data_IF_121601899015
#
_entry.id   IF_121601899015
#
_cell.length_a   1.000
_cell.length_b   1.000
_cell.length_c   1.000
_cell.angle_alpha   90.00
_cell.angle_beta   90.00
_cell.angle_gamma   90.00
#
_symmetry.space_group_name_H-M   'P 1'
#
loop_
_entity.id
_entity.type
_entity.pdbx_description
1 polymer ?
#
# COMPACT_ATOMS: atom_id res chain seq x y z
N UNK A 1 -1.71 -30.01 -31.59
CA UNK A 1 -0.30 -30.66 -31.92
C UNK A 1 -0.36 -28.80 -32.05
N UNK A 2 -0.51 -27.83 -32.02
CA UNK A 2 -0.16 -26.64 -31.85
C UNK A 2 1.18 -26.14 -30.36
N UNK A 3 0.40 -26.65 -29.22
CA UNK A 3 1.06 -26.34 -28.18
C UNK A 3 2.52 -26.54 -27.73
N UNK A 4 3.36 -27.11 -29.10
CA UNK A 4 4.67 -27.68 -29.13
C UNK A 4 5.50 -26.87 -29.93
N UNK A 5 4.73 -26.18 -30.98
CA UNK A 5 5.20 -25.20 -31.59
C UNK A 5 6.00 -24.22 -31.26
N UNK A 6 5.15 -23.45 -30.01
CA UNK A 6 5.23 -21.99 -30.12
C UNK A 6 6.53 -22.31 -28.66
N UNK A 7 6.91 -23.34 -28.22
CA UNK A 7 8.08 -24.27 -27.17
C UNK A 7 9.20 -24.10 -28.18
N UNK A 8 9.33 -25.13 -29.50
CA UNK A 8 10.49 -24.70 -30.16
C UNK A 8 10.95 -23.84 -31.11
N UNK A 9 9.76 -22.88 -30.79
CA UNK A 9 10.04 -21.50 -31.69
C UNK A 9 10.78 -20.87 -30.95
N UNK A 10 10.44 -20.82 -29.17
CA UNK A 10 10.85 -19.81 -28.21
C UNK A 10 12.20 -20.70 -27.55
N UNK A 11 12.11 -21.86 -27.79
CA UNK A 11 13.90 -22.57 -27.45
C UNK A 11 14.40 -21.92 -28.68
N UNK A 12 14.18 -21.94 -29.91
CA UNK A 12 15.10 -21.55 -31.14
C UNK A 12 15.95 -20.14 -31.02
N UNK A 13 14.90 -19.19 -30.15
CA UNK A 13 15.09 -17.83 -30.13
C UNK A 13 16.29 -17.77 -28.77
N UNK A 14 15.89 -18.65 -27.85
CA UNK A 14 16.80 -18.52 -26.73
C UNK A 14 18.24 -18.80 -27.31
N UNK A 15 18.31 -20.27 -27.79
CA UNK A 15 19.54 -20.75 -28.09
C UNK A 15 20.14 -19.50 -29.10
N UNK A 16 19.73 -18.86 -30.45
CA UNK A 16 20.04 -17.93 -31.04
C UNK A 16 20.78 -16.73 -30.49
N UNK A 17 19.65 -16.49 -29.24
CA UNK A 17 20.47 -15.33 -27.96
C UNK A 17 21.63 -15.82 -27.73
N UNK A 18 22.03 -17.10 -27.37
CA UNK A 18 23.31 -17.57 -26.34
C UNK A 18 24.29 -17.41 -27.50
N UNK A 19 23.89 -18.21 -28.68
CA UNK A 19 24.58 -17.99 -29.70
C UNK A 19 25.44 -16.60 -29.73
N UNK A 20 24.87 -15.76 -30.08
CA UNK A 20 24.57 -13.97 -30.77
C UNK A 20 25.70 -13.71 -29.33
N UNK A 21 25.33 -13.81 -28.14
CA UNK A 21 25.86 -13.44 -26.60
C UNK A 21 27.69 -13.76 -26.82
N UNK A 22 27.43 -15.16 -26.90
CA UNK A 22 28.43 -16.07 -27.22
C UNK A 22 29.44 -15.45 -28.03
N UNK A 23 29.45 -15.32 -29.57
CA UNK A 23 29.92 -14.25 -30.62
C UNK A 23 30.81 -13.24 -29.94
N UNK A 24 29.60 -12.10 -29.61
CA UNK A 24 29.90 -11.54 -28.98
C UNK A 24 31.22 -11.30 -28.12
N UNK A 25 31.22 -12.28 -26.74
CA UNK A 25 31.90 -12.66 -25.71
C UNK A 25 33.68 -12.94 -26.53
N UNK A 26 33.28 -13.67 -27.10
CA UNK A 26 34.32 -14.22 -28.24
C UNK A 26 35.46 -13.04 -29.33
N UNK A 27 34.29 -12.48 -30.04
CA UNK A 27 34.64 -11.48 -30.68
C UNK A 27 35.61 -10.20 -30.00
N UNK A 28 34.69 -10.52 -28.62
CA UNK A 28 35.72 -9.11 -27.49
C UNK A 28 36.77 -9.62 -27.15
N UNK A 29 36.95 -10.86 -26.61
CA UNK A 29 38.27 -11.96 -26.51
C UNK A 29 39.10 -11.55 -27.72
N UNK A 30 38.89 -11.91 -28.45
CA UNK A 30 40.23 -12.22 -29.69
C UNK A 30 40.34 -10.40 -30.35
N UNK A 31 39.28 -9.47 -30.03
CA UNK A 31 40.21 -8.06 -30.29
C UNK A 31 40.36 -7.30 -29.03
N UNK A 32 40.68 -8.09 -27.32
CA UNK A 32 41.14 -7.62 -26.28
C UNK A 32 42.60 -8.27 -26.64
N UNK A 33 42.87 -9.32 -27.55
CA UNK A 33 44.49 -9.84 -27.63
C UNK A 33 44.32 -10.83 -26.22
N UNK A 34 43.53 -11.69 -26.24
CA UNK A 34 43.12 -12.91 -25.05
C UNK A 34 44.62 -13.79 -25.00
N UNK A 35 45.41 -13.67 -25.59
CA UNK A 35 46.62 -14.49 -25.58
C UNK A 35 47.61 -13.79 -24.09
N UNK A 36 48.00 -12.46 -24.08
CA UNK A 36 48.00 -12.07 -22.86
C UNK A 36 47.41 -11.60 -21.83
N UNK A 37 46.12 -11.87 -22.17
CA UNK A 37 45.04 -11.30 -20.70
C UNK A 37 45.46 -12.41 -19.92
N UNK A 38 46.21 -11.67 -18.83
CA UNK A 38 46.32 -12.72 -17.41
C UNK A 38 45.13 -12.45 -16.34
N UNK A 39 44.12 -13.30 -15.87
CA UNK A 39 43.12 -12.76 -15.15
C UNK A 39 44.09 -12.47 -13.96
N UNK A 40 43.33 -11.21 -13.79
CA UNK A 40 43.75 -10.28 -12.33
C UNK A 40 42.55 -11.03 -11.03
N UNK A 41 43.54 -11.71 -10.64
CA UNK A 41 42.40 -12.13 -9.61
C UNK A 41 41.52 -10.84 -8.78
N UNK A 42 42.54 -10.19 -8.34
CA UNK A 42 42.10 -8.25 -7.51
C UNK A 42 40.83 -7.99 -7.92
N UNK A 43 40.88 -7.53 -9.64
CA UNK A 43 40.16 -6.82 -10.80
C UNK A 43 38.76 -7.64 -10.96
N UNK A 44 39.21 -9.38 -10.95
CA UNK A 44 37.61 -9.87 -11.16
C UNK A 44 36.71 -9.83 -9.59
N UNK A 45 37.92 -9.95 -8.18
CA UNK A 45 37.13 -9.45 -6.95
C UNK A 45 36.52 -8.18 -6.58
N UNK A 46 36.62 -6.86 -7.32
CA UNK A 46 36.30 -5.75 -7.49
C UNK A 46 34.96 -5.63 -8.58
N UNK A 47 35.22 -6.01 -9.33
CA UNK A 47 33.88 -6.38 -10.33
C UNK A 47 33.01 -7.46 -9.83
N UNK A 48 33.07 -8.56 -9.27
CA UNK A 48 32.31 -9.37 -8.20
C UNK A 48 31.60 -8.41 -6.78
N UNK A 49 32.59 -7.43 -6.59
CA UNK A 49 31.60 -6.63 -5.56
C UNK A 49 31.18 -5.61 -5.89
N UNK A 50 31.37 -5.12 -6.70
CA UNK A 50 30.88 -3.85 -7.94
C UNK A 50 29.27 -4.44 -8.29
N UNK A 51 29.11 -5.76 -8.81
CA UNK A 51 28.18 -6.78 -9.08
C UNK A 51 27.05 -6.57 -8.23
N UNK A 52 27.92 -7.35 -7.62
CA UNK A 52 27.03 -7.69 -5.80
C UNK A 52 26.11 -6.22 -5.09
N UNK A 53 26.97 -5.65 -5.46
CA UNK A 53 26.20 -4.41 -4.57
C UNK A 53 25.25 -3.76 -5.83
N UNK A 54 25.52 -3.37 -7.16
CA UNK A 54 24.07 -2.93 -7.50
C UNK A 54 23.27 -3.81 -7.56
N UNK A 55 23.35 -4.91 -7.62
CA UNK A 55 22.16 -6.05 -7.58
C UNK A 55 21.43 -5.93 -6.57
N UNK A 56 22.00 -6.02 -4.93
CA UNK A 56 21.50 -6.13 -3.94
C UNK A 56 20.70 -4.55 -3.29
N UNK A 57 21.58 -3.37 -4.09
CA UNK A 57 21.29 -1.78 -4.53
C UNK A 57 19.61 -2.22 -5.14
N UNK A 58 19.65 -2.92 -6.83
CA UNK A 58 18.30 -2.90 -6.88
C UNK A 58 17.27 -4.13 -6.30
N UNK A 59 18.08 -4.65 -5.71
CA UNK A 59 16.42 -5.88 -4.80
C UNK A 59 15.97 -4.83 -3.39
N UNK A 60 17.18 -4.11 -2.80
CA UNK A 60 16.72 -3.11 -2.19
C UNK A 60 15.41 -2.36 -2.41
N UNK A 61 15.80 -1.56 -3.57
CA UNK A 61 14.86 -0.28 -4.42
C UNK A 61 13.70 -1.27 -4.57
N UNK A 62 13.76 -2.77 -5.04
CA UNK A 62 12.52 -3.45 -5.62
C UNK A 62 11.46 -3.47 -4.55
N UNK A 63 12.07 -3.91 -3.50
CA UNK A 63 11.65 -4.35 -1.81
C UNK A 63 10.91 -3.21 -1.66
N UNK A 64 11.46 -2.07 -1.54
CA UNK A 64 10.50 -0.55 -1.32
C UNK A 64 9.42 -0.31 -2.06
N UNK A 65 9.56 -0.87 -3.59
CA UNK A 65 8.79 -0.30 -4.33
C UNK A 65 7.64 -1.36 -4.25
N UNK A 66 7.46 -2.67 -4.08
CA UNK A 66 6.61 -3.66 -3.57
C UNK A 66 5.80 -3.82 -2.39
N UNK A 67 6.39 -2.76 -1.52
CA UNK A 67 6.03 -2.79 0.31
C UNK A 67 5.04 -1.53 -0.25
N UNK A 68 5.29 -0.27 -1.10
CA UNK A 68 4.45 0.84 -1.54
C UNK A 68 3.37 0.48 -2.30
N UNK A 69 3.57 -1.17 -3.21
CA UNK A 69 2.22 -1.27 -4.14
C UNK A 69 2.72 -0.57 -5.29
N UNK A 70 3.77 -0.21 -5.47
CA UNK A 70 4.17 -0.10 -6.82
C UNK A 70 5.08 -1.25 -7.98
N UNK A 71 4.91 -0.96 -8.88
CA UNK A 71 5.80 -2.22 -9.67
C UNK A 71 7.49 -2.16 -9.88
N UNK A 72 7.78 -3.59 -8.85
CA UNK A 72 9.09 -3.55 -8.43
C UNK A 72 10.09 -3.66 -9.52
N UNK A 73 9.82 -3.69 -10.91
CA UNK A 73 10.97 -3.91 -11.67
C UNK A 73 11.26 -2.83 -12.61
N UNK A 74 11.05 -1.59 -12.11
CA UNK A 74 11.36 -0.45 -12.49
C UNK A 74 12.09 0.19 -11.64
N UNK A 75 11.67 -0.25 -10.55
CA UNK A 75 12.82 0.42 -9.50
C UNK A 75 13.75 -0.60 -8.85
N UNK A 76 13.87 -1.80 -9.30
CA UNK A 76 15.13 -2.77 -9.56
C UNK A 76 16.15 -2.12 -10.73
N UNK A 77 15.70 -1.52 -12.06
CA UNK A 77 16.75 -1.17 -12.80
C UNK A 77 17.29 -0.14 -11.95
N UNK A 78 16.44 1.31 -11.70
CA UNK A 78 16.80 2.62 -11.27
C UNK A 78 17.77 1.96 -10.20
N UNK A 79 17.66 0.81 -8.86
CA UNK A 79 18.61 0.52 -8.18
C UNK A 79 19.50 -0.01 -8.72
N UNK A 80 19.77 -0.50 -9.56
CA UNK A 80 20.99 -1.36 -10.10
C UNK A 80 21.60 -0.30 -10.90
N UNK A 81 21.25 0.75 -11.48
CA UNK A 81 21.81 1.46 -12.18
C UNK A 81 22.85 2.31 -10.98
N UNK A 82 22.21 3.04 -10.17
CA UNK A 82 21.86 3.88 -9.08
C UNK A 82 22.19 3.65 -7.98
N UNK A 83 23.78 2.85 -7.83
CA UNK A 83 23.61 1.73 -6.86
C UNK A 83 23.96 2.92 -4.92
N UNK A 84 22.97 2.66 -4.15
CA UNK A 84 22.68 3.26 -2.92
C UNK A 84 21.65 4.58 -3.33
N UNK A 85 22.17 5.45 -3.91
CA UNK A 85 21.51 6.46 -4.18
C UNK A 85 20.24 6.33 -4.14
N UNK A 86 19.68 5.96 -5.46
CA UNK A 86 18.55 5.33 -5.59
C UNK A 86 17.27 4.77 -4.51
N UNK A 87 17.88 3.36 -4.08
CA UNK A 87 16.90 3.37 -2.73
C UNK A 87 16.75 3.95 -1.71
N UNK A 88 18.37 5.05 -1.37
CA UNK A 88 17.67 5.97 -0.28
C UNK A 88 16.72 6.65 -0.51
N UNK A 89 16.95 7.87 -2.10
CA UNK A 89 15.63 9.13 -2.36
C UNK A 89 14.40 8.42 -2.11
N UNK A 90 13.93 6.76 -2.97
CA UNK A 90 12.57 6.33 -2.55
C UNK A 90 11.91 6.04 -1.31
N UNK A 91 13.08 5.51 -0.28
CA UNK A 91 12.73 5.36 1.33
C UNK A 91 12.14 6.88 1.99
N UNK A 92 12.58 8.06 1.39
CA UNK A 92 11.51 8.89 2.22
C UNK A 92 10.66 10.04 1.02
N UNK A 93 10.70 9.61 -0.67
CA UNK A 93 9.96 10.50 -1.43
C UNK A 93 8.61 9.63 -1.75
N UNK A 94 8.68 7.96 -1.69
CA UNK A 94 7.66 7.77 -2.22
C UNK A 94 6.70 7.25 -1.55
N UNK A 95 5.17 7.68 -1.77
CA UNK A 95 4.15 7.30 -1.04
C UNK A 95 3.78 6.16 -1.68
N UNK A 96 2.78 5.39 -0.49
CA UNK A 96 1.46 4.74 -0.76
C UNK A 96 0.68 4.38 -1.81
N UNK A 97 1.05 3.73 -3.17
CA UNK A 97 0.28 3.98 -4.16
C UNK A 97 -1.19 4.12 -3.68
N UNK A 98 -2.02 5.00 -4.49
CA UNK A 98 -3.19 5.29 -4.00
C UNK A 98 -3.85 6.12 -3.15
N UNK A 99 -2.47 6.30 -1.80
CA UNK A 99 -3.15 6.79 -0.54
C UNK A 99 -2.60 8.42 -1.13
N UNK A 100 -2.30 9.22 -2.29
CA UNK A 100 -2.17 10.35 -2.65
C UNK A 100 -3.85 11.07 -3.26
N UNK A 101 -4.47 10.07 -4.13
CA UNK A 101 -5.70 9.60 -4.83
C UNK A 101 -6.69 10.05 -3.92
N UNK A 102 -6.69 9.07 -2.56
CA UNK A 102 -8.01 9.00 -1.74
C UNK A 102 -7.75 10.18 -0.72
N UNK A 103 -6.41 10.51 -0.57
CA UNK A 103 -6.54 11.96 -0.19
C UNK A 103 -7.07 12.91 -0.96
N UNK A 104 -6.66 13.19 -2.35
CA UNK A 104 -7.76 14.26 -3.19
C UNK A 104 -9.22 13.95 -3.15
N UNK A 105 -9.02 12.85 -3.02
CA UNK A 105 -10.64 12.60 -2.94
C UNK A 105 -11.54 13.02 -1.67
N UNK A 106 -11.25 12.82 -0.87
CA UNK A 106 -11.61 13.31 0.91
C UNK A 106 -11.56 15.18 0.89
N UNK A 107 -10.31 15.06 0.55
CA UNK A 107 -10.29 16.94 0.36
C UNK A 107 -11.35 17.80 -0.83
N UNK A 108 -11.73 17.15 -1.60
CA UNK A 108 -12.93 17.33 -2.70
C UNK A 108 -14.23 17.16 -2.01
N UNK A 109 -14.50 15.76 -1.32
CA UNK A 109 -15.99 15.93 -0.89
C UNK A 109 -16.10 16.54 0.27
N UNK A 110 -14.93 16.80 1.47
CA UNK A 110 -14.93 17.64 2.73
C UNK A 110 -15.55 19.09 1.24
N UNK A 111 -14.52 19.87 1.03
CA UNK A 111 -14.93 20.68 0.02
C UNK A 111 -16.33 20.94 -0.31
N UNK A 112 -17.15 19.76 -0.95
CA UNK A 112 -18.32 19.90 -1.58
C UNK A 112 -19.32 19.68 -0.21
N UNK A 113 -19.16 19.09 0.72
CA UNK A 113 -19.99 19.33 2.30
C UNK A 113 -19.81 20.83 2.69
N UNK A 114 -18.62 21.11 2.91
CA UNK A 114 -18.80 22.53 3.48
C UNK A 114 -19.49 23.57 2.22
N UNK A 115 -19.51 23.13 0.86
CA UNK A 115 -20.14 24.57 -0.08
C UNK A 115 -21.68 23.84 -0.07
N UNK A 116 -22.29 22.68 0.04
CA UNK A 116 -23.60 22.64 0.53
C UNK A 116 -23.97 22.98 2.25
N UNK A 117 -23.49 23.03 3.10
CA UNK A 117 -23.96 23.53 4.30
C UNK A 117 -23.76 25.01 4.34
N UNK A 118 -22.83 25.41 3.41
CA UNK A 118 -23.33 26.87 3.34
C UNK A 118 -24.41 27.44 2.56
N UNK A 119 -25.00 26.91 1.37
CA UNK A 119 -26.11 26.92 0.56
C UNK A 119 -27.22 26.74 1.43
N UNK A 120 -27.33 25.36 2.24
CA UNK A 120 -28.25 25.22 3.42
C UNK A 120 -28.39 26.16 4.07
N UNK A 121 -28.01 26.76 4.74
CA UNK A 121 -27.58 27.33 5.58
C UNK A 121 -28.10 29.06 4.89
N UNK A 122 -27.26 29.64 3.72
CA UNK A 122 -28.25 30.47 3.12
C UNK A 122 -29.65 30.40 2.51
N UNK A 123 -29.82 29.11 1.90
CA UNK A 123 -31.62 28.99 1.68
C UNK A 123 -32.23 29.03 3.14
N UNK A 124 -32.12 28.28 4.18
CA UNK A 124 -32.62 28.76 5.34
C UNK A 124 -33.03 29.73 6.17
N UNK A 125 -31.90 30.82 5.83
CA UNK A 125 -31.75 32.41 6.45
C UNK A 125 -32.58 33.04 5.25
N UNK A 126 -32.87 32.61 3.84
CA UNK A 126 -33.61 33.29 2.50
C UNK A 126 -35.48 32.72 2.94
N UNK A 127 -35.32 31.79 3.45
CA UNK A 127 -36.71 30.95 4.02
C UNK A 127 -37.56 31.63 5.38
N UNK A 128 -36.67 32.20 6.03
CA UNK A 128 -36.98 33.50 7.56
C UNK A 128 -37.23 32.44 8.91
N UNK A 129 -36.42 31.29 8.25
CA UNK A 129 -36.71 29.85 9.21
C UNK A 129 -35.08 30.34 10.09
N UNK A 130 -35.90 30.35 11.33
CA UNK A 130 -34.06 30.33 12.64
C UNK A 130 -33.94 29.54 12.41
N UNK A 131 -32.61 28.76 12.42
CA UNK A 131 -32.11 27.80 12.76
C UNK A 131 -32.82 27.59 14.03
N UNK A 132 -33.81 25.93 14.02
CA UNK A 132 -33.72 25.44 15.53
C UNK A 132 -32.89 25.01 16.03
N UNK A 133 -31.92 25.53 17.69
CA UNK A 133 -30.73 24.75 17.99
C UNK A 133 -31.49 23.33 18.09
N UNK A 134 -30.37 22.00 17.77
CA UNK A 134 -30.83 21.02 17.81
C UNK A 134 -31.40 20.54 19.41
N UNK A 135 -32.68 20.27 19.14
CA UNK A 135 -33.13 19.88 20.50
C UNK A 135 -32.53 18.70 21.03
N UNK A 136 -31.58 18.82 22.42
CA UNK A 136 -31.19 17.58 22.85
C UNK A 136 -32.18 16.98 23.62
N UNK A 137 -32.97 16.25 23.26
CA UNK A 137 -33.64 14.88 23.96
C UNK A 137 -33.10 14.11 24.20
N UNK A 138 -32.46 14.49 25.47
CA UNK A 138 -32.28 13.35 26.78
C UNK A 138 -33.14 12.10 26.61
N UNK A 139 -32.87 11.35 26.05
CA UNK A 139 -32.78 9.39 26.13
C UNK A 139 -31.60 9.33 25.99
N UNK A 140 -30.57 8.79 26.21
CA UNK A 140 -29.16 7.75 25.74
C UNK A 140 -29.85 6.71 24.67
N UNK A 141 -30.76 6.39 23.83
CA UNK A 141 -30.20 5.53 23.38
C UNK A 141 -29.09 5.39 22.61
N UNK A 142 -28.34 4.66 22.71
CA UNK A 142 -26.93 4.73 22.56
C UNK A 142 -26.78 4.07 20.83
N UNK A 143 -26.87 5.23 19.59
CA UNK A 143 -26.77 5.13 18.56
C UNK A 143 -25.62 5.11 18.21
N UNK A 144 -25.35 3.76 17.42
CA UNK A 144 -23.51 3.49 17.04
C UNK A 144 -23.81 4.43 15.91
N UNK A 145 -22.61 5.32 15.51
CA UNK A 145 -22.53 6.24 14.39
C UNK A 145 -21.51 6.72 14.05
N UNK A 146 -21.19 6.66 12.94
CA UNK A 146 -19.80 7.64 12.48
C UNK A 146 -18.74 8.23 13.73
N UNK A 147 -19.62 9.23 14.23
CA UNK A 147 -19.05 10.10 15.17
C UNK A 147 -18.71 9.48 16.39
N UNK A 148 -19.49 8.35 17.10
CA UNK A 148 -19.48 7.62 17.73
C UNK A 148 -17.54 6.73 17.61
N UNK A 149 -17.31 6.16 16.56
CA UNK A 149 -16.42 4.89 16.33
C UNK A 149 -15.08 6.27 16.04
N UNK A 150 -15.36 6.87 15.08
CA UNK A 150 -14.21 7.90 15.00
C UNK A 150 -13.68 8.84 16.30
N UNK A 151 -14.22 8.35 17.43
CA UNK A 151 -13.56 9.02 19.12
C UNK A 151 -12.97 7.99 19.45
N UNK A 152 -14.15 7.00 19.29
CA UNK A 152 -13.35 5.22 19.88
C UNK A 152 -12.36 4.86 19.44
N UNK A 153 -12.03 5.15 17.89
CA UNK A 153 -10.84 4.72 17.29
C UNK A 153 -9.38 5.37 17.69
N UNK A 154 -9.20 6.47 18.60
CA UNK A 154 -7.99 6.94 18.86
C UNK A 154 -8.22 7.71 20.21
N UNK A 155 -7.40 6.83 21.17
CA UNK A 155 -6.75 7.52 22.93
C UNK A 155 -6.59 8.70 22.61
N UNK A 156 -6.56 9.66 23.59
CA UNK A 156 -5.86 10.97 23.79
C UNK A 156 -4.69 11.12 23.36
N UNK A 157 -3.97 10.27 23.61
CA UNK A 157 -2.18 10.11 22.77
C UNK A 157 -1.85 9.39 21.61
N UNK A 158 -2.77 9.88 20.90
CA UNK A 158 -3.05 9.78 19.76
C UNK A 158 -2.86 7.85 19.02
N UNK A 159 -2.46 6.64 20.22
CA UNK A 159 -2.78 5.32 19.53
C UNK A 159 -4.06 5.15 19.49
N UNK A 160 -4.04 4.05 18.52
CA UNK A 160 -5.20 3.29 17.95
C UNK A 160 -5.91 2.69 19.52
N UNK A 161 -6.86 2.84 19.83
CA UNK A 161 -7.69 2.25 20.92
C UNK A 161 -7.81 0.65 20.61
N UNK A 162 -8.22 0.56 21.92
CA UNK A 162 -8.70 -1.46 21.95
C UNK A 162 -7.46 -1.83 22.73
N UNK A 163 -8.34 -3.33 22.73
CA UNK A 163 -9.02 -4.49 22.09
C UNK A 163 -10.88 -3.99 22.90
N UNK A 164 -11.54 -4.62 22.21
CA UNK A 164 -12.61 -4.49 22.80
C UNK A 164 -13.23 -5.85 22.44
N UNK A 165 -14.42 -5.89 22.71
CA UNK A 165 -15.53 -7.33 23.21
C UNK A 165 -16.85 -6.39 22.95
N UNK A 166 -17.14 -7.46 21.66
CA UNK A 166 -18.17 -7.32 20.85
C UNK A 166 -19.37 -7.61 20.38
N UNK A 167 -20.63 -7.70 20.46
CA UNK A 167 -21.58 -8.58 19.93
C UNK A 167 -22.34 -8.29 18.78
N UNK A 168 -22.15 -9.15 17.37
CA UNK A 168 -22.81 -8.62 16.24
C UNK A 168 -23.52 -9.69 16.04
N UNK A 169 -24.89 -9.47 16.33
CA UNK A 169 -26.01 -10.61 15.14
C UNK A 169 -25.91 -12.19 16.25
N UNK A 170 -25.79 -11.99 17.32
CA UNK A 170 -25.35 -13.02 18.43
C UNK A 170 -24.05 -13.56 18.97
N UNK A 171 -23.23 -12.71 17.83
CA UNK A 171 -21.81 -13.42 17.59
C UNK A 171 -20.86 -12.77 18.34
N UNK A 172 -20.12 -12.79 19.70
CA UNK A 172 -19.30 -12.38 20.20
C UNK A 172 -17.86 -13.01 19.85
N UNK A 173 -17.20 -11.50 19.66
CA UNK A 173 -15.81 -11.18 19.02
C UNK A 173 -15.07 -10.46 19.32
N UNK A 174 -13.74 -10.16 19.93
CA UNK A 174 -12.55 -9.41 20.15
C UNK A 174 -12.18 -8.54 18.62
N UNK A 175 -11.77 -7.22 18.98
CA UNK A 175 -11.97 -6.51 18.46
C UNK A 175 -10.59 -5.70 18.14
N UNK A 176 -9.69 -5.84 17.63
CA UNK A 176 -8.42 -5.51 18.09
C UNK A 176 -7.91 -3.89 17.93
N UNK A 177 -8.60 -3.62 17.10
CA UNK A 177 -8.61 -1.96 16.65
C UNK A 177 -9.92 -1.59 15.41
N UNK A 178 -10.19 -0.17 15.35
CA UNK A 178 -10.96 0.45 14.50
C UNK A 178 -9.79 1.20 13.36
N UNK A 179 -10.53 0.66 12.38
CA UNK A 179 -9.77 0.96 11.18
C UNK A 179 -10.30 2.35 10.20
N UNK A 180 -11.70 2.36 10.00
CA UNK A 180 -11.81 3.08 9.25
C UNK A 180 -13.25 3.04 10.15
N UNK A 181 -14.51 4.40 10.42
CA UNK A 181 -15.93 4.61 10.68
C UNK A 181 -16.62 5.32 9.00
N UNK A 182 -17.56 4.77 8.52
CA UNK A 182 -18.34 5.18 7.63
C UNK A 182 -19.52 5.50 7.86
N UNK A 183 -20.66 5.81 7.05
CA UNK A 183 -22.01 5.80 7.17
C UNK A 183 -22.86 5.05 7.85
N UNK A 184 -22.85 3.97 7.41
CA UNK A 184 -23.47 2.70 7.79
C UNK A 184 -22.33 1.42 8.67
N UNK A 185 -21.45 1.54 8.51
CA UNK A 185 -20.71 0.55 8.46
C UNK A 185 -19.35 0.97 9.73
N UNK A 186 -18.73 0.39 10.66
CA UNK A 186 -17.37 0.24 10.97
C UNK A 186 -16.69 -0.85 9.88
N UNK A 187 -15.55 -0.64 9.65
CA UNK A 187 -14.18 -1.57 9.25
C UNK A 187 -13.46 -1.55 10.44
N UNK A 188 -13.14 -3.08 11.12
CA UNK A 188 -12.65 -3.44 12.11
C UNK A 188 -11.37 -4.08 11.72
N UNK A 189 -10.29 -4.40 12.82
CA UNK A 189 -9.65 -5.59 12.63
C UNK A 189 -9.28 -6.89 13.98
N UNK A 190 -9.83 -7.87 13.75
CA UNK A 190 -10.42 -8.86 14.29
C UNK A 190 -8.82 -9.98 14.57
N UNK A 191 -8.62 -10.82 15.51
CA UNK A 191 -7.60 -11.76 15.74
C UNK A 191 -8.41 -13.08 14.92
N UNK A 192 -7.89 -13.78 14.21
CA UNK A 192 -8.30 -15.00 13.81
C UNK A 192 -8.04 -16.44 14.43
N UNK A 193 -8.66 -17.46 14.17
CA UNK A 193 -8.09 -18.65 14.88
C UNK A 193 -6.62 -19.34 14.84
N UNK A 194 -6.27 -18.82 13.55
CA UNK A 194 -4.60 -19.02 13.29
C UNK A 194 -3.71 -18.33 13.39
N UNK A 195 -3.32 -16.99 14.23
CA UNK A 195 -3.00 -16.10 15.24
C UNK A 195 -2.85 -15.07 13.52
N UNK A 196 -3.46 -14.81 12.89
CA UNK A 196 -3.56 -14.03 11.68
C UNK A 196 -4.47 -12.87 12.07
N UNK A 197 -4.34 -11.33 11.37
CA UNK A 197 -5.14 -10.38 12.03
C UNK A 197 -6.95 -10.68 10.68
N UNK A 198 -7.83 -10.18 10.86
CA UNK A 198 -8.79 -10.34 9.76
C UNK A 198 -9.43 -8.87 9.81
N UNK A 199 -10.23 -8.44 8.70
CA UNK A 199 -10.08 -6.92 8.41
C UNK A 199 -11.76 -7.16 8.04
N UNK A 200 -13.03 -6.66 8.89
CA UNK A 200 -14.17 -7.05 8.99
C UNK A 200 -15.16 -5.70 8.95
N UNK A 201 -16.36 -5.82 8.32
CA UNK A 201 -17.28 -4.60 8.52
C UNK A 201 -18.46 -4.98 9.14
N UNK A 202 -18.68 -4.23 9.86
CA UNK A 202 -19.33 -4.70 10.51
C UNK A 202 -20.17 -3.33 10.53
N UNK A 203 -22.46 -3.57 9.59
CA UNK A 203 -23.25 -2.65 9.84
C UNK A 203 -23.50 -2.60 11.39
N UNK A 204 -23.50 -0.56 11.34
CA UNK A 204 -24.33 -0.22 12.79
C UNK A 204 -25.44 -1.03 13.47
N UNK A 205 -26.35 -1.15 12.58
CA UNK A 205 -28.17 -2.21 12.73
C UNK A 205 -27.56 -3.23 13.17
N UNK A 206 -26.45 -3.98 13.30
CA UNK A 206 -26.01 -5.20 13.76
C UNK A 206 -25.49 -5.60 14.95
N UNK A 207 -25.29 -4.25 15.44
CA UNK A 207 -24.41 -4.33 16.89
C UNK A 207 -25.28 -4.10 17.98
N UNK A 208 -25.26 -5.14 18.75
CA UNK A 208 -26.01 -5.34 20.18
C UNK A 208 -25.05 -4.87 21.01
N UNK A 209 -23.85 -4.97 21.48
CA UNK A 209 -22.82 -4.52 22.80
C UNK A 209 -21.57 -3.98 21.82
N UNK A 210 -20.77 -3.28 22.45
CA UNK A 210 -19.32 -2.90 22.15
C UNK A 210 -18.94 -2.31 23.64
N UNK A 211 -17.99 -3.17 24.11
CA UNK A 211 -17.44 -2.87 25.71
C UNK A 211 -16.23 -2.85 25.33
N UNK A 212 -15.13 -2.25 26.53
CA UNK A 212 -13.98 -2.43 26.94
C UNK A 212 -13.40 -3.88 27.33
#
# INVERSE_FOLDING_TARGET
>A
MEKESWLRTAWAIIVKIAEFIARISQAGLDKLGAEQVEFNPVAGAVLLLVFTLMLGSGCWAASIALSRRHAGWLHFLLGFFLPVLYPVVILFAMDLQGGSQRRKQLEAERRQKEQQEIERQKMLELQGVKPSEPEQSGVAEQVWNQRYFERLAITDSGVPAGPWNVVVSGNAFVVLQILDAQESVVLVETGGREGGTQKLRIPYSKIESWQE
#
